data_IF_626505700065
#
_entry.id   IF_626505700065
#
_cell.length_a   1.000
_cell.length_b   1.000
_cell.length_c   1.000
_cell.angle_alpha   90.00
_cell.angle_beta   90.00
_cell.angle_gamma   90.00
#
_symmetry.space_group_name_H-M   'P 1'
#
loop_
_entity.id
_entity.type
_entity.pdbx_description
1 polymer ?
#
# COMPACT_ATOMS: atom_id res chain seq x y z
N UNK A 1 38.15 17.06 38.13
CA UNK A 1 37.90 17.63 36.52
C UNK A 1 38.19 17.36 35.39
N UNK A 2 39.09 16.40 35.15
CA UNK A 2 39.41 15.55 33.69
C UNK A 2 38.88 14.62 33.53
N UNK A 3 38.12 13.54 34.08
CA UNK A 3 37.35 12.63 34.36
C UNK A 3 35.71 13.11 34.03
N UNK A 4 35.40 13.85 34.46
CA UNK A 4 33.97 14.87 34.00
C UNK A 4 33.61 15.40 32.47
N UNK A 5 34.92 15.65 31.94
CA UNK A 5 35.13 16.31 30.69
C UNK A 5 35.29 15.03 29.84
N UNK A 6 35.77 13.90 30.12
CA UNK A 6 36.08 12.54 29.25
C UNK A 6 34.80 11.73 29.16
N UNK A 7 33.92 11.69 30.33
CA UNK A 7 32.98 11.13 30.20
C UNK A 7 31.21 11.90 29.27
N UNK A 8 32.01 13.16 29.22
CA UNK A 8 30.89 13.87 28.34
C UNK A 8 31.31 14.02 26.66
N UNK A 9 32.54 14.11 27.01
CA UNK A 9 33.18 14.21 25.21
C UNK A 9 32.48 12.46 24.86
N UNK A 10 32.71 11.43 25.58
CA UNK A 10 32.18 10.01 25.16
C UNK A 10 30.88 9.74 24.71
N UNK A 11 30.29 10.41 25.58
CA UNK A 11 28.34 10.67 25.04
C UNK A 11 28.13 11.21 24.27
N UNK A 12 29.20 12.39 24.08
CA UNK A 12 28.60 13.81 22.92
C UNK A 12 28.85 12.81 21.72
N UNK A 13 30.12 12.41 21.42
CA UNK A 13 30.43 11.45 20.09
C UNK A 13 29.79 9.94 19.87
N UNK A 14 29.30 9.72 21.26
CA UNK A 14 28.09 8.76 20.56
C UNK A 14 26.98 9.24 20.56
N UNK A 15 26.63 10.39 21.13
CA UNK A 15 25.24 10.73 20.86
C UNK A 15 25.37 11.24 19.10
N UNK A 16 26.51 12.09 18.62
CA UNK A 16 26.54 12.25 17.05
C UNK A 16 26.95 11.34 16.31
N UNK A 17 27.32 10.02 16.72
CA UNK A 17 27.53 9.37 16.02
C UNK A 17 25.96 8.51 15.92
N UNK A 18 25.26 7.89 16.94
CA UNK A 18 23.82 7.46 16.93
C UNK A 18 22.86 8.47 15.67
N UNK A 19 23.04 10.00 15.89
CA UNK A 19 22.51 11.01 15.03
C UNK A 19 23.06 10.39 13.85
N UNK A 20 24.06 10.46 13.21
CA UNK A 20 24.15 10.10 11.87
C UNK A 20 23.61 8.96 11.30
N UNK A 21 23.80 7.61 12.22
CA UNK A 21 23.49 6.37 11.77
C UNK A 21 21.60 6.72 11.41
N UNK A 22 21.13 7.46 12.08
CA UNK A 22 19.67 7.35 11.78
C UNK A 22 19.20 8.70 11.37
N UNK A 23 20.06 9.38 10.69
CA UNK A 23 20.01 10.35 9.62
C UNK A 23 20.08 9.22 8.31
N UNK A 24 21.00 8.81 8.09
CA UNK A 24 21.53 7.77 7.39
C UNK A 24 20.25 6.77 6.68
N UNK A 25 19.98 5.78 7.99
CA UNK A 25 18.61 4.83 8.18
C UNK A 25 17.36 5.66 7.29
N UNK A 26 17.44 6.56 7.47
CA UNK A 26 15.60 7.48 7.08
C UNK A 26 15.77 7.69 5.96
N UNK A 27 16.92 8.08 5.11
CA UNK A 27 17.19 8.24 3.82
C UNK A 27 16.64 7.36 3.07
N UNK A 28 17.32 6.10 3.53
CA UNK A 28 17.41 4.94 2.95
C UNK A 28 15.54 4.40 2.69
N UNK A 29 15.14 4.16 4.30
CA UNK A 29 14.08 4.22 4.06
C UNK A 29 12.62 4.75 2.90
N UNK A 30 12.99 6.19 3.42
CA UNK A 30 12.32 7.09 2.29
C UNK A 30 12.11 7.21 0.78
N UNK A 31 14.11 6.50 0.32
CA UNK A 31 13.80 5.85 -1.60
C UNK A 31 13.16 4.61 -1.30
N UNK A 32 13.29 3.62 -0.41
CA UNK A 32 12.27 2.16 -1.05
C UNK A 32 10.78 3.12 -0.44
N UNK A 33 10.71 3.55 0.23
CA UNK A 33 9.27 4.10 0.00
C UNK A 33 8.88 4.63 -1.10
N UNK A 34 9.50 5.39 -1.41
CA UNK A 34 8.81 6.24 -3.21
C UNK A 34 8.89 5.33 -4.28
N UNK A 35 9.77 4.03 -3.72
CA UNK A 35 9.99 3.16 -5.41
C UNK A 35 8.49 2.09 -5.27
N UNK A 36 8.35 1.88 -4.20
CA UNK A 36 6.97 1.31 -3.53
C UNK A 36 5.86 1.84 -3.77
N UNK A 37 5.63 3.24 -3.47
CA UNK A 37 4.13 3.82 -3.68
C UNK A 37 4.16 4.06 -5.44
N UNK A 38 5.42 4.38 -6.23
CA UNK A 38 5.07 4.57 -7.70
C UNK A 38 4.88 3.38 -8.13
N UNK A 39 5.54 2.08 -7.28
CA UNK A 39 5.16 0.25 -8.37
C UNK A 39 3.35 0.18 -7.90
N UNK A 40 2.84 1.18 -6.24
CA UNK A 40 1.51 0.75 -6.39
C UNK A 40 0.48 1.88 -6.93
N UNK A 41 0.98 2.91 -7.65
CA UNK A 41 0.58 3.54 -8.63
C UNK A 41 0.30 3.07 -9.86
N UNK A 42 1.08 2.36 -10.54
CA UNK A 42 1.13 1.55 -11.39
C UNK A 42 0.09 0.92 -11.63
N UNK A 43 -0.29 -0.01 -10.59
CA UNK A 43 -1.93 -0.43 -11.21
C UNK A 43 -3.14 -0.04 -10.33
N UNK A 44 -3.14 1.46 -9.93
CA UNK A 44 -4.57 2.05 -10.16
C UNK A 44 -5.36 2.34 -10.46
N UNK A 45 -6.87 1.94 -11.29
CA UNK A 45 -7.39 1.67 -12.64
C UNK A 45 -7.95 0.39 -12.80
N UNK A 46 -6.37 -0.54 -12.56
CA UNK A 46 -6.56 -1.79 -13.34
C UNK A 46 -8.49 -2.45 -13.07
N UNK A 47 -8.78 -2.89 -14.24
CA UNK A 47 -10.16 -3.65 -14.09
C UNK A 47 -9.50 -4.88 -13.05
N UNK A 48 -10.60 -5.02 -11.97
CA UNK A 48 -10.35 -6.47 -10.96
C UNK A 48 -10.27 -7.27 -11.04
N UNK A 49 -11.16 -7.96 -12.71
CA UNK A 49 -11.23 -9.41 -13.31
C UNK A 49 -10.18 -9.92 -13.60
N UNK A 50 -9.00 -9.20 -14.64
CA UNK A 50 -7.86 -9.07 -15.28
C UNK A 50 -6.79 -9.91 -13.90
N UNK A 51 -6.74 -8.89 -12.66
CA UNK A 51 -6.34 -9.33 -11.48
C UNK A 51 -6.37 -10.36 -10.87
N UNK A 52 -7.85 -10.94 -10.52
CA UNK A 52 -8.50 -12.03 -9.85
C UNK A 52 -8.75 -13.34 -11.03
N UNK A 53 -8.18 -12.78 -12.63
CA UNK A 53 -8.60 -14.00 -13.32
C UNK A 53 -7.82 -14.79 -13.19
N UNK A 54 -7.65 -16.52 -14.19
CA UNK A 54 -7.60 -17.10 -13.88
C UNK A 54 -5.84 -17.02 -14.77
N UNK A 55 -5.98 -15.64 -15.66
CA UNK A 55 -4.53 -15.79 -16.44
C UNK A 55 -3.54 -15.03 -16.04
N UNK A 56 -3.81 -14.81 -14.49
CA UNK A 56 -2.69 -14.00 -13.92
C UNK A 56 -1.15 -14.63 -14.00
N UNK A 57 -0.02 -13.57 -14.04
CA UNK A 57 1.16 -14.66 -13.82
C UNK A 57 1.52 -14.50 -12.94
N UNK A 58 1.62 -16.43 -12.22
CA UNK A 58 1.89 -16.61 -11.04
C UNK A 58 4.00 -16.13 -10.35
N UNK A 59 4.52 -15.86 -11.05
CA UNK A 59 5.62 -15.14 -10.84
C UNK A 59 5.10 -13.98 -10.26
N UNK A 60 4.63 -13.15 -10.90
CA UNK A 60 4.10 -11.84 -10.45
C UNK A 60 3.46 -11.63 -8.87
N UNK A 61 4.06 -10.94 -7.91
CA UNK A 61 3.00 -11.10 -6.58
C UNK A 61 1.91 -10.26 -7.54
N UNK A 62 0.21 -10.72 -6.94
CA UNK A 62 -0.43 -10.28 -7.19
C UNK A 62 -0.84 -8.54 -6.84
N UNK A 63 -1.13 -7.56 -7.50
CA UNK A 63 -1.53 -6.46 -6.91
C UNK A 63 -2.51 -6.30 -5.93
N UNK A 64 -2.86 -5.59 -4.84
CA UNK A 64 -4.08 -5.45 -4.18
C UNK A 64 -4.82 -4.47 -4.71
N UNK A 65 -5.90 -5.00 -5.16
CA UNK A 65 -6.73 -4.16 -5.77
C UNK A 65 -7.95 -4.12 -5.24
N UNK A 66 -8.96 -3.26 -5.40
CA UNK A 66 -10.01 -3.36 -4.79
C UNK A 66 -11.44 -3.47 -5.96
N UNK A 67 -12.09 -4.71 -5.48
CA UNK A 67 -13.22 -5.69 -6.65
C UNK A 67 -14.14 -4.89 -6.75
N UNK A 68 -14.47 -3.45 -6.12
CA UNK A 68 -15.71 -2.72 -6.58
C UNK A 68 -15.65 -2.12 -7.32
N UNK A 69 -13.79 -1.25 -7.04
CA UNK A 69 -14.03 0.48 -8.03
C UNK A 69 -12.36 0.04 -8.64
N UNK A 70 -11.49 -0.88 -8.45
CA UNK A 70 -10.09 -1.05 -9.46
C UNK A 70 -9.20 0.14 -8.57
N UNK A 71 -9.53 0.55 -7.79
CA UNK A 71 -8.54 1.17 -7.06
C UNK A 71 -7.22 0.58 -6.46
N UNK A 72 -5.95 0.65 -6.50
CA UNK A 72 -4.84 -0.51 -5.79
C UNK A 72 -5.10 0.65 -4.28
N UNK A 73 -5.01 -0.58 -3.57
CA UNK A 73 -4.86 -0.52 -1.95
C UNK A 73 -3.05 -0.47 -1.57
N UNK A 74 -3.34 0.69 -0.60
CA UNK A 74 -1.71 0.38 -0.16
C UNK A 74 -1.75 -0.64 1.00
N UNK A 75 -0.52 -1.04 1.24
CA UNK A 75 -0.07 -2.34 2.59
C UNK A 75 -1.15 -2.11 3.55
N UNK A 76 -0.95 -0.53 4.06
CA UNK A 76 -2.04 -0.05 5.26
C UNK A 76 -3.50 -0.50 4.87
N UNK A 77 -3.97 -0.21 3.61
CA UNK A 77 -5.39 0.12 3.61
C UNK A 77 -6.04 -1.47 3.27
N UNK A 78 -7.39 -1.45 3.29
CA UNK A 78 -7.80 -2.90 3.97
C UNK A 78 -9.09 -2.62 2.71
N UNK A 79 -10.03 -3.96 2.98
CA UNK A 79 -11.15 -4.45 2.25
C UNK A 79 -11.82 -4.54 3.42
N UNK A 80 -13.06 -3.82 3.37
CA UNK A 80 -14.42 -4.43 4.11
C UNK A 80 -15.14 -5.31 3.83
N UNK A 81 -15.37 -6.21 4.36
CA UNK A 81 -16.20 -7.49 4.01
C UNK A 81 -17.12 -8.12 5.15
N UNK A 82 -17.96 -8.53 5.51
CA UNK A 82 -19.04 -9.57 6.48
C UNK A 82 -19.19 -10.94 5.85
N UNK A 83 -18.95 -11.38 6.64
CA UNK A 83 -19.14 -13.41 6.79
C UNK A 83 -20.82 -13.27 6.83
N UNK A 84 -21.59 -14.15 6.07
CA UNK A 84 -22.67 -13.94 5.99
C UNK A 84 -23.64 -15.17 6.89
N UNK A 85 -24.53 -15.24 7.91
CA UNK A 85 -24.25 -15.72 9.14
C UNK A 85 -25.13 -17.14 8.79
N UNK A 86 -25.95 -17.24 7.37
CA UNK A 86 -26.26 -18.04 7.07
C UNK A 86 -25.12 -19.49 5.93
N UNK A 87 -25.30 -20.53 6.40
CA UNK A 87 -24.20 -21.40 5.92
C UNK A 87 -25.49 -22.16 4.91
N UNK A 88 -25.17 -21.96 3.31
CA UNK A 88 -25.22 -22.16 2.37
C UNK A 88 -25.85 -23.33 2.28
N UNK A 89 -27.01 -24.08 1.33
CA UNK A 89 -26.82 -25.47 1.60
C UNK A 89 -25.53 -26.46 0.74
N UNK A 90 -24.85 -25.48 0.34
CA UNK A 90 -23.49 -26.30 0.23
C UNK A 90 -22.56 -26.59 1.00
N UNK A 91 -23.01 -25.81 2.25
CA UNK A 91 -22.30 -26.31 3.44
C UNK A 91 -21.03 -24.86 3.21
N UNK A 92 -20.90 -24.19 2.78
CA UNK A 92 -19.97 -23.12 2.69
C UNK A 92 -20.77 -21.86 2.98
N UNK A 93 -18.96 -20.96 3.47
CA UNK A 93 -19.55 -19.67 4.30
C UNK A 93 -19.78 -18.52 3.30
N UNK A 94 -20.72 -17.79 2.72
CA UNK A 94 -20.85 -16.70 1.81
C UNK A 94 -20.01 -15.54 2.40
N UNK A 95 -18.81 -14.66 1.60
CA UNK A 95 -18.69 -13.42 2.01
C UNK A 95 -18.85 -12.54 1.32
N UNK A 96 -19.68 -11.30 1.87
CA UNK A 96 -20.11 -10.11 1.46
C UNK A 96 -18.97 -9.03 1.00
N UNK A 97 -18.67 -8.66 0.30
CA UNK A 97 -17.52 -7.98 -0.09
C UNK A 97 -18.45 -6.33 -0.50
N UNK A 98 -18.37 -5.42 0.82
CA UNK A 98 -18.17 -3.86 0.40
C UNK A 98 -17.44 -2.98 0.06
N UNK A 99 -16.40 -3.56 -0.18
CA UNK A 99 -15.26 -2.67 -1.28
C UNK A 99 -14.04 -1.95 -0.09
N UNK A 100 -12.96 -1.30 -0.80
CA UNK A 100 -12.23 -0.53 0.35
C UNK A 100 -12.89 0.36 0.42
N UNK A 101 -11.71 1.50 1.70
CA UNK A 101 -12.54 2.70 2.32
C UNK A 101 -13.25 3.90 1.44
N UNK A 102 -12.66 3.71 0.37
CA UNK A 102 -13.69 4.93 -1.01
C UNK A 102 -14.35 4.35 -0.60
N UNK A 103 -14.63 3.09 -1.12
CA UNK A 103 -16.61 2.28 -1.83
C UNK A 103 -17.50 2.17 -0.54
N UNK A 104 -16.62 2.20 1.04
CA UNK A 104 -17.78 1.73 1.70
C UNK A 104 -17.78 2.92 2.48
N UNK A 105 -17.06 4.22 2.54
CA UNK A 105 -17.42 5.22 3.56
C UNK A 105 -18.10 6.16 2.64
N UNK A 106 -18.01 6.35 1.07
CA UNK A 106 -18.44 7.28 0.17
C UNK A 106 -17.16 8.17 -0.03
N UNK A 107 -16.16 8.24 0.63
CA UNK A 107 -14.95 9.10 0.43
C UNK A 107 -14.78 9.03 -1.52
N UNK A 108 -14.98 9.70 -1.54
CA UNK A 108 -14.24 10.02 -3.54
C UNK A 108 -13.49 11.05 -2.66
N UNK A 109 -12.12 11.07 -3.07
CA UNK A 109 -11.46 12.36 -3.32
C UNK A 109 -11.06 12.14 -4.79
N UNK A 110 -11.37 13.37 -5.29
CA UNK A 110 -11.58 14.13 -6.28
C UNK A 110 -10.05 14.25 -7.12
N UNK A 111 -9.17 12.70 -6.97
CA UNK A 111 -7.92 12.63 -7.81
C UNK A 111 -8.48 12.97 -8.90
N UNK A 112 -8.12 14.01 -10.04
CA UNK A 112 -7.75 14.70 -11.13
C UNK A 112 -7.78 13.15 -11.78
N UNK A 113 -8.59 12.65 -12.45
CA UNK A 113 -8.55 12.13 -13.96
C UNK A 113 -8.12 12.64 -14.80
N UNK A 114 -6.39 12.85 -15.36
CA UNK A 114 -6.41 13.40 -16.51
C UNK A 114 -6.31 12.47 -17.52
N UNK A 115 -7.48 12.54 -18.32
CA UNK A 115 -8.03 11.70 -19.72
C UNK A 115 -6.37 10.99 -20.32
N UNK A 116 -5.91 9.50 -20.27
CA UNK A 116 -5.70 9.08 -20.64
C UNK A 116 -6.61 8.53 -22.39
N UNK A 117 -7.30 9.25 -22.85
CA UNK A 117 -8.05 9.40 -24.19
C UNK A 117 -6.58 9.13 -25.32
N UNK A 118 -6.06 8.12 -25.27
CA UNK A 118 -5.46 7.54 -26.82
C UNK A 118 -6.31 6.37 -27.42
N UNK A 119 -6.68 6.91 -28.97
CA UNK A 119 -6.49 6.64 -30.12
C UNK A 119 -7.72 4.89 -30.31
N UNK A 120 -8.90 4.96 -30.70
CA UNK A 120 -9.36 4.62 -31.65
C UNK A 120 -9.88 4.47 -32.24
N UNK A 121 -8.80 4.59 -33.42
CA UNK A 121 -8.84 5.38 -35.31
C UNK A 121 -9.96 4.38 -35.90
N UNK A 122 -10.48 4.44 -36.69
CA UNK A 122 -11.62 3.61 -37.55
C UNK A 122 -11.01 2.95 -38.06
#
# INVERSE_FOLDING_TARGET
>A
MVTFLTLCAIVGTGGLFLYLLSTYEKSKLDKIQKIREKKEEDFDGIDPRHVYGKNWNPEVQRPRICPCCGKALKKTEFLYAAMSKEIQSNGKKQVHIYGCRYCYLGLFEEENSETHEENLDF
#
